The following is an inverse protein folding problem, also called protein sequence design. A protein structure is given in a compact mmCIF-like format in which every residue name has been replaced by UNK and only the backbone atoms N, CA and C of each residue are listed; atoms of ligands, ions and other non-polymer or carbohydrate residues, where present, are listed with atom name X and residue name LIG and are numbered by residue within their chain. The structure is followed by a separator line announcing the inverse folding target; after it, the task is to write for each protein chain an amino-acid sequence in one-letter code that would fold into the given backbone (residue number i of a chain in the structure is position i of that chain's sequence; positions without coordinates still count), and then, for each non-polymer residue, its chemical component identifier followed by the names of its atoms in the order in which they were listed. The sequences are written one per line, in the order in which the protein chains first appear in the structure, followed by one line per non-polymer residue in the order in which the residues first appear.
data_IF_726152074804
#
_entry.id   IF_726152074804
#
_cell.length_a   1.000
_cell.length_b   1.000
_cell.length_c   1.000
_cell.angle_alpha   90.00
_cell.angle_beta   90.00
_cell.angle_gamma   90.00
#
_symmetry.space_group_name_H-M   'P 1'
#
loop_
_entity.id
_entity.type
_entity.pdbx_description
1 polymer ?
#
# COMPACT_ATOMS: atom_id res chain seq x y z
N UNK A 1 7.14 -31.66 11.68
CA UNK A 1 6.52 -31.27 12.51
C UNK A 1 7.69 -29.82 12.52
N UNK A 2 7.07 -28.69 12.37
CA UNK A 2 8.32 -27.49 13.06
C UNK A 2 8.18 -27.56 14.30
N UNK A 3 9.78 -28.55 14.24
CA UNK A 3 10.25 -28.18 16.35
C UNK A 3 11.01 -26.59 16.14
N UNK A 4 9.86 -25.79 17.16
CA UNK A 4 10.34 -24.47 17.37
C UNK A 4 11.31 -24.79 18.83
N UNK A 5 12.46 -24.29 19.00
CA UNK A 5 13.22 -24.75 20.32
C UNK A 5 13.03 -24.03 21.10
N UNK A 6 11.80 -22.88 21.25
CA UNK A 6 11.38 -21.96 22.11
C UNK A 6 9.68 -21.98 22.24
N UNK A 7 9.07 -21.73 23.51
CA UNK A 7 8.08 -21.92 23.90
C UNK A 7 7.37 -20.70 22.93
N UNK A 8 6.11 -20.21 22.90
CA UNK A 8 5.21 -19.17 22.66
C UNK A 8 5.44 -18.25 23.67
N UNK A 9 5.29 -19.05 24.67
CA UNK A 9 5.15 -17.48 25.79
C UNK A 9 6.95 -16.94 26.05
N UNK A 10 7.67 -17.18 25.34
CA UNK A 10 8.84 -16.14 25.59
C UNK A 10 8.81 -15.35 24.07
N UNK A 11 8.52 -15.81 23.15
CA UNK A 11 8.55 -15.82 21.59
C UNK A 11 7.76 -14.74 21.72
N UNK A 12 6.75 -15.08 21.73
CA UNK A 12 5.05 -13.65 21.51
C UNK A 12 5.90 -12.28 22.51
N UNK A 13 6.10 -12.02 23.94
CA UNK A 13 6.53 -10.78 24.55
C UNK A 13 7.86 -10.99 24.02
N UNK A 14 8.30 -11.05 23.14
CA UNK A 14 10.31 -10.86 22.98
C UNK A 14 9.71 -10.22 21.36
N UNK A 15 8.89 -10.15 20.65
CA UNK A 15 8.55 -9.38 19.22
C UNK A 15 7.22 -8.73 20.21
N UNK A 16 6.94 -8.25 20.96
CA UNK A 16 6.27 -7.28 20.90
C UNK A 16 7.15 -6.27 21.42
N UNK A 17 8.05 -6.75 22.54
CA UNK A 17 8.83 -5.85 22.72
C UNK A 17 9.97 -5.56 21.35
N UNK A 18 10.53 -5.81 20.82
CA UNK A 18 10.81 -5.72 19.53
C UNK A 18 9.92 -4.23 18.70
N UNK A 19 8.94 -5.01 18.45
CA UNK A 19 7.68 -4.21 17.81
C UNK A 19 7.53 -3.02 17.99
N UNK A 20 7.32 -3.26 19.41
CA UNK A 20 7.24 -1.29 20.27
C UNK A 20 8.47 -0.43 19.74
N UNK A 21 9.94 -1.13 19.98
CA UNK A 21 10.63 -0.29 19.49
C UNK A 21 10.67 0.37 18.32
N UNK A 22 10.24 -0.73 17.26
CA UNK A 22 10.38 -0.36 15.69
C UNK A 22 9.11 0.84 15.37
N UNK A 23 7.91 0.66 16.87
CA UNK A 23 7.00 1.70 16.48
C UNK A 23 7.53 3.11 17.10
N UNK A 24 8.31 3.17 17.39
CA UNK A 24 9.13 4.36 18.63
C UNK A 24 10.03 4.93 17.34
N UNK A 25 10.84 4.07 16.75
CA UNK A 25 11.03 5.06 14.99
C UNK A 25 9.87 4.71 13.79
N UNK A 26 9.07 4.08 13.63
CA UNK A 26 8.00 4.45 13.31
C UNK A 26 7.18 5.97 13.64
N UNK A 27 7.20 6.51 14.69
CA UNK A 27 6.81 8.08 14.55
C UNK A 27 7.38 8.90 14.05
N UNK A 28 9.18 8.55 14.37
CA UNK A 28 9.83 9.62 13.69
C UNK A 28 9.76 9.40 12.40
N UNK A 29 9.60 8.33 11.54
CA UNK A 29 9.49 8.07 10.11
C UNK A 29 7.95 8.67 9.53
N UNK A 30 6.47 8.50 10.60
CA UNK A 30 5.54 8.89 10.59
C UNK A 30 5.69 11.20 10.58
N UNK A 31 6.66 11.74 11.65
CA UNK A 31 6.58 13.04 11.32
C UNK A 31 7.49 13.49 10.43
N UNK A 32 7.96 12.85 10.18
CA UNK A 32 9.87 13.49 9.23
C UNK A 32 9.74 13.27 7.84
N UNK A 33 9.22 12.22 7.39
CA UNK A 33 9.07 11.96 5.76
C UNK A 33 7.99 12.70 5.18
N UNK A 34 7.07 13.47 5.58
CA UNK A 34 6.07 14.54 4.80
C UNK A 34 6.98 15.82 4.84
N UNK A 35 8.10 16.07 5.64
CA UNK A 35 8.72 17.77 6.18
C UNK A 35 9.64 17.60 4.63
N UNK A 36 10.23 16.68 4.14
CA UNK A 36 10.88 16.81 2.89
C UNK A 36 10.44 16.65 1.16
N UNK A 37 10.51 17.61 0.22
CA UNK A 37 9.62 17.36 -0.69
C UNK A 37 10.73 16.63 -1.45
N UNK A 38 12.15 16.57 -1.38
CA UNK A 38 13.21 15.51 -2.12
C UNK A 38 13.22 14.52 -1.69
N UNK A 39 13.30 13.36 -2.08
CA UNK A 39 13.98 11.86 -1.95
C UNK A 39 15.11 12.04 -0.79
N UNK A 40 16.40 12.16 -1.34
CA UNK A 40 17.32 11.91 -0.29
C UNK A 40 17.41 12.62 1.02
N UNK A 41 17.07 14.37 1.17
CA UNK A 41 16.59 14.86 2.22
C UNK A 41 15.74 14.27 3.32
N UNK A 42 14.76 13.64 2.84
CA UNK A 42 13.64 13.25 3.48
C UNK A 42 14.11 12.13 4.55
N UNK A 43 14.67 10.85 3.86
CA UNK A 43 15.44 9.59 4.31
C UNK A 43 16.40 10.65 5.34
N UNK A 44 17.61 11.19 4.95
CA UNK A 44 18.44 11.77 5.99
C UNK A 44 17.89 12.30 7.38
N UNK A 45 16.61 13.33 6.87
CA UNK A 45 15.77 13.91 8.31
C UNK A 45 15.44 12.62 9.47
N UNK A 46 15.15 11.53 9.01
CA UNK A 46 15.38 10.41 9.58
C UNK A 46 16.10 10.35 10.76
N UNK A 47 17.25 10.22 10.29
CA UNK A 47 18.67 9.77 11.30
C UNK A 47 19.28 11.47 12.10
N UNK A 48 18.55 12.34 11.90
CA UNK A 48 19.27 13.62 12.23
C UNK A 48 17.96 14.15 12.08
N UNK A 49 17.49 15.20 13.33
CA UNK A 49 18.15 15.10 14.60
C UNK A 49 17.89 14.58 15.38
N UNK A 50 18.30 13.73 16.62
CA UNK A 50 17.93 13.04 17.67
C UNK A 50 16.63 13.15 18.25
N UNK A 51 15.45 12.24 18.94
CA UNK A 51 14.64 12.78 19.46
C UNK A 51 14.46 14.01 20.58
N UNK A 52 13.67 14.59 20.46
CA UNK A 52 13.39 15.99 21.28
C UNK A 52 11.59 16.25 21.82
N UNK A 53 11.75 16.81 22.68
CA UNK A 53 10.14 17.40 23.49
C UNK A 53 10.12 18.40 22.06
N UNK A 54 8.73 17.97 21.64
CA UNK A 54 8.31 19.17 20.64
C UNK A 54 8.11 20.55 21.38
N UNK A 55 7.76 20.79 22.41
CA UNK A 55 7.38 22.20 23.12
C UNK A 55 8.63 22.89 23.86
N UNK A 56 9.61 22.35 24.19
CA UNK A 56 10.49 22.99 24.67
C UNK A 56 11.83 22.40 23.87
N UNK A 57 12.27 21.65 23.00
CA UNK A 57 13.04 21.53 22.15
C UNK A 57 14.33 20.90 22.61
N UNK A 58 14.17 20.28 23.86
CA UNK A 58 15.10 19.61 24.82
C UNK A 58 15.12 17.84 24.27
N UNK A 59 16.24 17.58 24.65
CA UNK A 59 16.72 16.79 24.23
C UNK A 59 16.20 14.91 25.48
N UNK A 60 15.04 14.19 24.69
CA UNK A 60 14.75 13.01 25.84
C UNK A 60 16.06 12.52 26.50
N UNK A 61 16.43 11.98 27.31
CA UNK A 61 17.31 11.48 27.78
C UNK A 61 16.89 9.83 27.96
N UNK A 62 17.49 8.75 27.36
CA UNK A 62 17.68 7.53 26.68
C UNK A 62 16.85 6.57 27.60
N UNK A 63 16.76 6.82 29.10
CA UNK A 63 16.50 6.47 29.68
C UNK A 63 14.33 6.41 29.74
N UNK A 64 14.26 7.51 28.90
CA UNK A 64 12.92 7.77 29.38
C UNK A 64 12.25 7.96 27.39
N UNK A 65 12.92 7.15 26.98
CA UNK A 65 12.81 6.86 25.53
C UNK A 65 12.76 5.32 25.27
N UNK A 66 12.20 4.87 26.19
CA UNK A 66 11.85 3.53 26.19
C UNK A 66 10.23 3.35 25.75
N UNK A 67 10.17 2.63 24.55
CA UNK A 67 9.06 2.54 23.82
C UNK A 67 7.65 2.21 25.27
N UNK A 68 6.44 2.96 25.52
CA UNK A 68 5.32 3.05 26.35
C UNK A 68 5.78 3.20 27.28
N UNK A 69 6.83 2.61 28.13
CA UNK A 69 7.10 2.64 29.44
C UNK A 69 7.45 3.86 29.47
N UNK A 70 8.73 4.85 29.00
CA UNK A 70 8.74 6.18 28.98
C UNK A 70 7.93 7.19 29.51
N UNK A 71 7.11 6.82 28.64
CA UNK A 71 5.52 7.95 28.52
C UNK A 71 5.08 7.66 29.86
N UNK A 72 4.64 6.30 30.50
CA UNK A 72 3.88 6.04 31.40
C UNK A 72 4.65 6.30 32.49
N UNK A 73 5.88 6.38 32.95
CA UNK A 73 6.79 6.85 33.90
C UNK A 73 6.89 7.91 34.13
N UNK A 74 6.62 8.94 33.17
CA UNK A 74 6.30 10.18 33.03
C UNK A 74 4.75 11.03 33.16
N UNK A 75 4.03 9.73 33.03
CA UNK A 75 2.41 10.17 33.37
C UNK A 75 2.13 11.06 32.16
N UNK A 76 2.90 10.78 31.12
CA UNK A 76 2.40 11.78 29.69
C UNK A 76 2.84 12.99 29.85
N UNK A 77 3.89 13.61 30.34
CA UNK A 77 4.70 14.88 30.71
C UNK A 77 6.08 14.70 30.02
N UNK A 78 6.52 16.27 29.34
CA UNK A 78 7.61 16.59 29.34
C UNK A 78 8.52 16.15 30.80
N UNK A 79 9.66 15.45 30.70
CA UNK A 79 11.09 15.20 31.82
C UNK A 79 11.13 17.19 32.29
N UNK A 80 11.56 17.49 31.09
CA UNK A 80 12.22 19.11 31.27
C UNK A 80 10.92 20.21 31.91
N UNK A 81 10.11 19.91 30.56
CA UNK A 81 9.23 21.55 30.97
C UNK A 81 7.39 21.16 31.56
N UNK A 82 7.52 19.70 31.48
CA UNK A 82 6.23 19.41 32.58
C UNK A 82 4.80 19.41 31.52
N UNK A 83 5.30 20.03 30.47
CA UNK A 83 3.61 19.65 28.95
C UNK A 83 3.62 18.71 28.45
N UNK A 84 2.30 18.51 28.62
CA UNK A 84 1.78 16.91 28.38
C UNK A 84 2.70 17.14 26.87
N UNK A 85 1.94 15.67 26.68
CA UNK A 85 2.78 14.36 25.19
C UNK A 85 1.53 13.94 24.87
N UNK A 86 1.55 13.71 23.54
CA UNK A 86 0.71 13.35 23.26
C UNK A 86 0.22 11.67 23.83
N UNK A 87 -0.84 11.47 24.00
CA UNK A 87 -0.97 9.12 23.47
C UNK A 87 -1.31 8.64 22.41
N UNK A 88 -0.76 9.45 21.34
CA UNK A 88 -0.27 9.23 20.04
C UNK A 88 0.59 8.04 20.00
N UNK A 89 1.99 9.02 20.74
CA UNK A 89 3.45 8.17 20.59
C UNK A 89 3.07 6.79 21.15
N UNK A 90 2.56 6.60 22.17
CA UNK A 90 2.68 5.10 23.14
C UNK A 90 1.70 4.31 22.27
N UNK A 91 0.32 4.79 21.70
CA UNK A 91 -0.48 4.13 21.36
C UNK A 91 -0.04 3.65 19.66
N UNK A 92 0.67 4.07 18.87
CA UNK A 92 1.24 3.61 17.93
C UNK A 92 2.43 2.74 18.22
N UNK A 93 3.62 2.68 18.98
CA UNK A 93 4.23 1.90 19.59
C UNK A 93 3.84 0.36 19.94
N UNK A 94 2.50 0.15 20.84
CA UNK A 94 1.57 -0.65 21.40
C UNK A 94 1.16 -0.85 19.75
N UNK A 95 0.10 -0.58 19.20
CA UNK A 95 -0.06 -0.94 17.72
C UNK A 95 0.58 -1.54 16.79
N UNK A 96 2.23 -1.40 16.98
CA UNK A 96 3.19 -2.00 15.86
C UNK A 96 3.71 -3.42 16.68
N UNK A 97 3.75 -2.72 18.07
CA UNK A 97 3.88 -4.43 19.03
C UNK A 97 3.14 -5.71 18.89
N UNK A 98 2.07 -5.09 18.75
CA UNK A 98 1.05 -5.88 18.54
C UNK A 98 0.54 -6.07 17.21
N UNK A 99 0.55 -5.67 15.75
CA UNK A 99 1.29 -6.43 15.02
C UNK A 99 2.38 -6.77 14.49
N UNK A 100 3.13 -7.12 15.09
CA UNK A 100 4.52 -8.14 14.94
C UNK A 100 4.14 -9.17 15.32
N UNK A 101 3.09 -9.21 16.94
CA UNK A 101 2.68 -10.14 17.03
C UNK A 101 1.73 -10.92 16.25
N UNK A 102 0.53 -10.07 15.94
CA UNK A 102 -0.43 -10.92 15.52
C UNK A 102 -0.20 -11.13 13.86
N UNK A 103 0.87 -10.72 13.33
CA UNK A 103 1.64 -10.96 11.50
C UNK A 103 2.11 -12.29 11.67
N UNK A 104 3.17 -12.21 13.19
CA UNK A 104 4.02 -14.06 13.10
C UNK A 104 2.71 -14.76 13.59
N UNK A 105 1.57 -14.53 14.58
CA UNK A 105 0.95 -15.46 14.67
C UNK A 105 0.13 -16.50 13.81
N UNK A 106 -0.30 -15.54 12.99
CA UNK A 106 -1.27 -16.03 11.94
C UNK A 106 0.00 -16.59 11.04
N UNK A 107 1.64 -16.40 10.24
CA UNK A 107 2.11 -17.01 9.47
C UNK A 107 2.83 -17.95 9.87
N UNK A 108 3.71 -18.27 11.29
CA UNK A 108 4.35 -19.01 12.09
C UNK A 108 3.55 -19.81 12.78
N UNK A 109 3.06 -20.99 12.19
CA UNK A 109 2.17 -21.98 13.39
C UNK A 109 3.38 -22.09 14.79
N UNK A 110 2.65 -21.95 15.81
CA UNK A 110 3.15 -22.40 17.40
C UNK A 110 2.83 -23.02 18.30
N UNK A 111 2.06 -24.20 17.66
CA UNK A 111 1.93 -25.02 18.41
C UNK A 111 2.51 -26.33 18.26
N UNK A 112 2.74 -27.15 19.53
CA UNK A 112 3.94 -28.33 19.58
C UNK A 112 3.79 -28.99 18.60
N UNK A 113 2.35 -29.56 18.17
CA UNK A 113 2.32 -30.15 17.10
C UNK A 113 2.13 -29.52 15.63
N UNK A 114 2.38 -28.55 15.28
CA UNK A 114 2.09 -27.83 14.26
C UNK A 114 2.61 -27.91 12.65
N UNK A 115 2.43 -27.95 11.73
CA UNK A 115 2.53 -28.71 10.92
C UNK A 115 2.52 -27.32 9.78
N UNK A 116 3.60 -27.20 8.57
CA UNK A 116 3.55 -25.63 7.95
C UNK A 116 2.18 -25.79 7.34
N UNK A 117 1.43 -26.84 6.91
CA UNK A 117 0.29 -26.98 6.46
C UNK A 117 -1.29 -25.61 7.34
N UNK A 118 -0.54 -24.97 8.73
CA UNK A 118 -1.46 -24.38 9.49
C UNK A 118 -1.37 -22.71 9.07
N UNK A 119 -0.08 -22.87 8.41
CA UNK A 119 0.41 -21.19 8.25
C UNK A 119 -0.81 -20.96 7.09
N UNK A 120 -1.43 -19.26 7.29
CA UNK A 120 -1.70 -18.64 6.77
C UNK A 120 -2.27 -18.35 4.96
N UNK A 121 -0.12 -18.37 4.79
CA UNK A 121 -0.04 -18.86 3.68
C UNK A 121 0.47 -19.75 3.11
N UNK A 122 -0.09 -21.04 3.60
CA UNK A 122 0.01 -22.14 2.92
C UNK A 122 -1.31 -22.69 1.77
N UNK A 123 -0.71 -22.71 0.68
CA UNK A 123 -1.24 -23.26 -0.25
C UNK A 123 -0.79 -24.30 -1.19
N UNK A 124 -1.87 -25.18 -2.01
CA UNK A 124 -1.52 -26.17 -2.77
C UNK A 124 0.11 -25.77 -4.00
N UNK A 125 0.05 -24.83 -4.24
CA UNK A 125 1.04 -24.17 -4.67
C UNK A 125 1.75 -23.15 -4.01
N UNK A 126 2.13 -22.63 -3.14
CA UNK A 126 2.64 -22.15 -2.07
C UNK A 126 4.42 -22.71 -2.20
N UNK A 127 5.33 -21.91 -1.95
CA UNK A 127 6.65 -22.40 -1.35
C UNK A 127 6.73 -23.79 -0.23
N UNK A 128 6.93 -24.72 -0.32
CA UNK A 128 7.55 -26.01 0.58
C UNK A 128 5.91 -26.71 0.11
N UNK A 129 4.97 -26.42 -0.54
CA UNK A 129 4.16 -27.74 -0.80
C UNK A 129 4.52 -28.43 -1.70
N UNK A 130 4.18 -29.36 -2.25
CA UNK A 130 4.69 -30.83 -3.12
C UNK A 130 4.73 -30.23 -4.08
N UNK A 131 4.45 -29.49 -5.04
CA UNK A 131 4.65 -28.84 -6.47
C UNK A 131 5.70 -28.17 -6.10
N UNK A 132 5.95 -27.44 -5.24
CA UNK A 132 7.13 -26.24 -4.98
C UNK A 132 7.80 -26.33 -3.75
N UNK A 133 8.34 -27.38 -4.16
CA UNK A 133 9.38 -27.60 -2.88
C UNK A 133 10.43 -26.51 -2.54
N UNK A 134 10.38 -26.27 -1.39
CA UNK A 134 11.80 -25.36 -0.60
C UNK A 134 12.78 -25.54 -0.80
N UNK A 135 13.80 -24.67 -1.18
CA UNK A 135 15.18 -25.23 -0.63
C UNK A 135 15.69 -25.09 0.51
N UNK A 136 15.04 -24.25 1.39
CA UNK A 136 15.13 -23.96 2.96
C UNK A 136 14.07 -25.15 3.46
N UNK A 137 14.64 -25.21 5.30
CA UNK A 137 13.62 -26.17 5.45
C UNK A 137 13.08 -25.40 6.04
N UNK A 138 11.47 -25.97 6.68
CA UNK A 138 9.87 -25.27 6.65
C UNK A 138 9.78 -24.74 8.10
N UNK A 139 10.86 -24.72 8.87
CA UNK A 139 10.85 -23.56 9.93
C UNK A 139 11.32 -22.01 9.59
N UNK A 140 12.23 -22.23 8.61
CA UNK A 140 13.43 -21.42 8.24
C UNK A 140 12.47 -20.38 7.14
N UNK A 141 11.71 -21.27 6.24
CA UNK A 141 10.45 -20.80 5.39
C UNK A 141 9.58 -19.57 5.79
N UNK A 142 8.91 -20.29 7.26
CA UNK A 142 7.51 -19.42 7.53
C UNK A 142 8.21 -18.16 7.73
N UNK A 143 9.41 -17.88 8.51
CA UNK A 143 10.66 -17.20 9.15
C UNK A 143 11.03 -16.57 8.15
N UNK A 144 11.25 -16.64 7.59
CA UNK A 144 11.78 -15.56 6.23
C UNK A 144 10.39 -14.96 5.60
N UNK A 145 9.61 -15.98 5.20
CA UNK A 145 8.02 -15.29 4.94
C UNK A 145 7.14 -14.44 5.91
N UNK A 146 7.47 -14.54 6.97
CA UNK A 146 7.15 -13.48 7.95
C UNK A 146 8.09 -12.10 7.85
N UNK A 147 9.28 -12.12 7.96
CA UNK A 147 10.26 -10.78 8.03
C UNK A 147 9.35 -10.25 6.48
N UNK A 148 9.39 -11.11 4.88
CA UNK A 148 9.43 -10.36 4.41
C UNK A 148 7.91 -9.70 3.85
N UNK A 149 7.14 -10.25 4.68
CA UNK A 149 5.41 -9.53 4.92
C UNK A 149 5.32 -8.30 5.90
N UNK A 150 6.44 -8.86 6.71
CA UNK A 150 6.32 -7.51 8.04
C UNK A 150 6.79 -6.33 7.25
N UNK A 151 7.68 -6.36 6.84
CA UNK A 151 8.50 -5.38 5.94
C UNK A 151 7.31 -4.47 5.14
N UNK A 152 6.58 -5.19 4.35
CA UNK A 152 5.31 -4.91 3.81
C UNK A 152 4.59 -3.91 4.75
N UNK A 153 4.22 -4.67 5.87
CA UNK A 153 2.89 -4.09 7.07
C UNK A 153 3.57 -3.04 7.38
N UNK A 154 4.96 -2.69 8.23
CA UNK A 154 5.72 -1.53 8.55
C UNK A 154 5.33 -0.35 7.67
N UNK A 155 5.56 -0.95 6.28
CA UNK A 155 5.81 0.15 5.51
C UNK A 155 4.19 1.08 4.83
N UNK A 156 3.22 0.17 4.89
CA UNK A 156 1.60 0.87 5.11
C UNK A 156 1.24 1.08 6.03
N UNK A 157 1.65 0.36 7.28
CA UNK A 157 1.30 1.32 9.09
C UNK A 157 1.64 2.61 8.54
N UNK A 158 3.23 2.62 8.24
CA UNK A 158 3.70 4.40 7.92
C UNK A 158 2.79 5.24 7.02
N UNK A 159 2.62 4.34 5.71
CA UNK A 159 2.09 5.44 4.83
C UNK A 159 0.33 5.43 4.76
N UNK A 160 0.16 4.48 5.74
CA UNK A 160 -1.36 5.05 6.44
C UNK A 160 -2.00 5.80 7.51
N UNK A 161 -0.76 6.01 8.08
CA UNK A 161 -0.65 6.86 9.34
C UNK A 161 -0.40 8.19 8.96
N UNK A 162 0.67 8.46 7.86
CA UNK A 162 0.50 10.12 6.97
C UNK A 162 -0.59 10.18 6.30
N UNK A 163 -0.71 9.12 5.69
CA UNK A 163 -2.01 9.56 4.95
C UNK A 163 -3.17 10.06 5.89
N UNK A 164 -3.75 9.32 6.59
CA UNK A 164 -4.97 9.75 7.10
C UNK A 164 -5.18 11.11 8.06
N UNK A 165 -3.48 11.67 8.48
CA UNK A 165 -3.21 13.17 8.88
C UNK A 165 -3.15 14.14 7.52
N UNK A 166 -2.05 13.79 6.48
CA UNK A 166 -1.57 14.52 5.84
C UNK A 166 -2.39 14.21 3.66
N UNK A 167 -3.23 13.50 4.24
CA UNK A 167 -3.49 12.91 2.59
C UNK A 167 -3.13 12.54 1.48
N UNK A 168 -1.83 12.44 2.07
CA UNK A 168 -0.51 12.22 1.28
C UNK A 168 0.40 11.16 1.33
N UNK A 169 1.19 10.26 -0.13
CA UNK A 169 1.94 9.14 0.34
C UNK A 169 3.54 9.72 0.30
N UNK A 170 4.10 9.76 1.19
CA UNK A 170 5.53 9.78 0.94
C UNK A 170 6.37 9.00 -0.10
N UNK A 171 6.78 9.28 -1.12
CA UNK A 171 7.89 8.61 -2.00
C UNK A 171 9.36 7.88 -1.07
N UNK A 172 9.59 8.41 0.04
CA UNK A 172 10.34 8.23 0.99
C UNK A 172 10.19 7.02 2.05
N UNK A 173 8.56 6.89 2.10
CA UNK A 173 8.33 5.52 2.66
C UNK A 173 8.04 4.72 1.25
N UNK A 174 7.60 4.45 0.03
CA UNK A 174 6.99 3.69 -0.71
C UNK A 174 8.03 3.17 -1.56
N UNK A 175 9.32 4.40 -1.90
CA UNK A 175 10.26 3.58 -3.02
C UNK A 175 11.18 2.78 -1.83
N UNK A 176 11.65 3.07 -1.18
CA UNK A 176 12.73 2.12 -0.24
C UNK A 176 11.79 0.71 -0.04
N UNK A 177 10.74 0.88 0.61
CA UNK A 177 9.87 -0.57 0.55
C UNK A 177 9.88 -1.30 -0.99
N UNK A 178 9.48 -0.56 -1.93
CA UNK A 178 8.98 -1.51 -3.17
C UNK A 178 10.53 -1.70 -3.70
N UNK A 179 12.11 -1.05 -3.38
CA UNK A 179 13.13 -1.73 -3.73
C UNK A 179 13.43 -2.94 -2.53
N UNK A 180 12.90 -2.95 -1.60
CA UNK A 180 13.44 -4.04 -0.42
C UNK A 180 12.18 -5.42 -0.97
N UNK A 181 10.96 -5.26 -1.73
CA UNK A 181 10.48 -6.19 -2.04
C UNK A 181 10.51 -6.65 -3.23
N UNK A 182 11.85 -5.92 -4.42
CA UNK A 182 11.70 -6.27 -5.31
C UNK A 182 13.59 -7.44 -4.92
N UNK A 183 14.19 -6.59 -4.30
CA UNK A 183 16.14 -7.37 -3.70
C UNK A 183 15.51 -8.29 -3.13
N UNK A 184 14.52 -8.65 -2.18
CA UNK A 184 14.56 -9.93 -1.22
C UNK A 184 13.38 -10.66 -1.80
N UNK A 185 12.65 -10.61 -2.69
CA UNK A 185 11.94 -11.91 -3.43
C UNK A 185 12.80 -11.91 -4.47
N UNK A 186 13.73 -11.76 -5.42
CA UNK A 186 14.91 -11.83 -5.98
C UNK A 186 15.50 -12.53 -5.29
N UNK A 187 16.45 -12.52 -4.01
CA UNK A 187 17.23 -12.52 -3.30
C UNK A 187 16.91 -14.19 -2.49
N UNK A 188 15.67 -14.25 -2.39
CA UNK A 188 15.21 -15.62 -1.12
C UNK A 188 14.55 -16.58 -2.57
N UNK A 189 13.45 -15.92 -3.52
CA UNK A 189 13.14 -16.58 -4.37
C UNK A 189 11.83 -17.56 -4.01
N UNK A 190 11.95 -17.94 -2.84
CA UNK A 190 10.25 -18.78 -1.78
C UNK A 190 9.77 -17.86 -1.27
N UNK A 191 9.80 -16.87 -1.29
CA UNK A 191 8.56 -15.86 -0.18
C UNK A 191 7.00 -15.41 -0.73
N UNK A 192 6.82 -15.75 -2.00
CA UNK A 192 5.34 -15.72 -2.97
C UNK A 192 4.52 -16.51 -2.34
N UNK A 193 3.31 -15.59 -2.67
CA UNK A 193 2.40 -16.32 -2.06
C UNK A 193 1.30 -17.30 -3.30
N UNK A 194 1.99 -17.00 -4.53
CA UNK A 194 1.47 -18.04 -5.73
C UNK A 194 2.56 -17.81 -6.59
N UNK A 195 2.88 -19.07 -7.43
CA UNK A 195 3.65 -18.70 -8.34
C UNK A 195 3.35 -17.53 -9.90
N UNK A 196 4.43 -17.09 -10.26
CA UNK A 196 3.95 -16.45 -11.14
C UNK A 196 3.24 -16.29 -12.37
N UNK A 197 3.23 -17.52 -12.76
CA UNK A 197 2.34 -17.97 -13.87
C UNK A 197 1.99 -19.59 -13.24
N UNK A 198 0.60 -20.12 -13.82
CA UNK A 198 -0.10 -21.40 -13.44
C UNK A 198 -1.34 -21.42 -14.30
N UNK A 199 -1.83 -22.79 -15.30
CA UNK A 199 -2.64 -23.22 -15.60
C UNK A 199 -3.24 -23.99 -15.61
N UNK A 200 -4.62 -24.71 -15.04
CA UNK A 200 -4.84 -25.95 -15.17
C UNK A 200 -5.74 -26.16 -16.61
N UNK A 201 -5.48 -27.12 -16.81
CA UNK A 201 -5.79 -27.66 -17.99
C UNK A 201 -7.84 -28.20 -18.41
N UNK A 202 -7.99 -28.30 -17.35
CA UNK A 202 -9.44 -29.16 -16.82
C UNK A 202 -10.45 -27.81 -17.05
N UNK A 203 -10.20 -26.21 -16.66
CA UNK A 203 -10.42 -25.42 -16.93
C UNK A 203 -10.85 -25.16 -18.80
N UNK A 204 -9.74 -24.75 -19.37
CA UNK A 204 -9.30 -24.85 -20.40
C UNK A 204 -9.88 -25.51 -21.37
N UNK A 205 -10.12 -27.23 -21.07
CA UNK A 205 -10.93 -28.01 -21.91
C UNK A 205 -12.55 -27.57 -22.22
N UNK A 206 -13.13 -27.59 -20.65
CA UNK A 206 -14.75 -27.28 -20.79
C UNK A 206 -15.02 -25.95 -21.51
N UNK A 207 -14.29 -24.83 -21.68
CA UNK A 207 -14.34 -23.51 -22.23
C UNK A 207 -13.99 -23.64 -23.25
N UNK A 208 -12.99 -23.97 -23.99
CA UNK A 208 -12.87 -24.25 -25.14
C UNK A 208 -14.03 -24.81 -25.89
N UNK A 209 -14.90 -26.21 -25.75
CA UNK A 209 -15.79 -26.23 -26.25
C UNK A 209 -17.08 -25.24 -26.04
N UNK A 210 -16.98 -23.84 -25.97
CA UNK A 210 -17.90 -22.94 -25.87
C UNK A 210 -17.72 -21.66 -26.75
N UNK A 211 -16.25 -21.72 -27.79
CA UNK A 211 -15.73 -20.46 -27.70
C UNK A 211 -15.37 -20.68 -28.96
N UNK A 212 -15.53 -19.60 -30.06
CA UNK A 212 -14.28 -19.61 -31.29
C UNK A 212 -13.45 -20.39 -31.28
N UNK A 213 -12.81 -21.08 -32.49
CA UNK A 213 -11.84 -21.38 -32.84
C UNK A 213 -10.05 -20.18 -32.96
N UNK A 214 -10.77 -19.37 -33.41
CA UNK A 214 -9.45 -18.46 -33.32
C UNK A 214 -8.74 -18.08 -31.78
N UNK A 215 -9.73 -18.23 -30.38
CA UNK A 215 -9.48 -18.18 -29.48
C UNK A 215 -8.68 -19.51 -28.75
N UNK A 216 -8.15 -20.34 -30.04
CA UNK A 216 -7.46 -21.59 -29.58
C UNK A 216 -5.81 -21.14 -28.67
N UNK A 217 -5.20 -20.53 -28.96
CA UNK A 217 -3.97 -19.59 -28.47
C UNK A 217 -3.65 -19.41 -26.79
N UNK A 218 -5.23 -19.22 -26.81
CA UNK A 218 -5.57 -18.99 -25.25
C UNK A 218 -6.05 -19.91 -24.35
N UNK A 219 -5.98 -20.95 -25.02
CA UNK A 219 -5.92 -22.06 -23.68
C UNK A 219 -5.24 -22.78 -23.79
N UNK A 220 -4.19 -23.09 -24.64
CA UNK A 220 -3.32 -24.01 -24.57
C UNK A 220 -2.04 -23.71 -24.43
N UNK A 221 -1.73 -23.03 -23.11
CA UNK A 221 -0.64 -22.62 -22.12
C UNK A 221 0.20 -23.78 -21.43
N UNK A 222 0.94 -23.93 -20.93
CA UNK A 222 2.49 -24.45 -19.91
C UNK A 222 1.41 -24.28 -18.87
N UNK A 223 1.50 -25.66 -17.89
CA UNK A 223 0.41 -25.68 -16.97
C UNK A 223 1.53 -24.97 -15.58
N UNK A 224 2.47 -25.20 -15.37
CA UNK A 224 3.66 -24.38 -14.61
C UNK A 224 4.64 -24.64 -15.87
N UNK A 225 5.50 -23.47 -15.86
CA UNK A 225 6.95 -23.43 -16.66
C UNK A 225 7.49 -24.00 -15.52
N UNK A 226 8.74 -25.05 -16.27
CA UNK A 226 9.75 -25.62 -15.39
C UNK A 226 10.54 -24.63 -14.95
N UNK A 227 11.12 -23.48 -15.81
CA UNK A 227 11.97 -22.68 -15.43
C UNK A 227 11.60 -21.61 -13.51
N UNK A 228 10.45 -21.95 -13.17
CA UNK A 228 9.88 -21.03 -12.16
C UNK A 228 10.62 -22.11 -11.45
N UNK A 229 10.96 -23.54 -11.12
CA UNK A 229 11.19 -24.68 -10.26
C UNK A 229 12.68 -24.46 -10.31
N UNK A 230 13.37 -24.24 -11.53
CA UNK A 230 15.03 -24.26 -12.09
C UNK A 230 15.75 -23.12 -11.69
N UNK A 231 15.00 -22.17 -11.50
CA UNK A 231 15.43 -20.30 -11.43
C UNK A 231 14.71 -19.89 -10.26
N UNK A 232 14.42 -20.15 -9.12
CA UNK A 232 13.43 -19.35 -8.24
C UNK A 232 14.47 -17.79 -7.58
N UNK A 233 15.26 -17.82 -7.92
CA UNK A 233 15.78 -16.02 -7.56
C UNK A 233 14.83 -15.54 -9.13
N UNK A 234 15.09 -15.48 -10.33
CA UNK A 234 14.42 -15.03 -11.01
C UNK A 234 13.29 -15.13 -11.33
N UNK A 235 12.08 -16.40 -10.88
CA UNK A 235 10.93 -16.50 -10.48
C UNK A 235 10.20 -15.56 -9.70
N UNK A 236 11.53 -15.01 -8.36
CA UNK A 236 10.95 -14.10 -7.32
C UNK A 236 11.53 -12.35 -7.95
N UNK A 237 11.93 -12.41 -8.74
CA UNK A 237 12.40 -10.92 -9.42
C UNK A 237 11.50 -10.81 -10.48
N UNK A 238 10.82 -11.79 -10.90
CA UNK A 238 9.57 -11.85 -12.07
C UNK A 238 8.28 -11.45 -11.33
N UNK A 239 8.42 -12.69 -10.05
CA UNK A 239 7.16 -12.39 -9.42
C UNK A 239 6.67 -10.87 -9.13
N UNK A 240 8.14 -9.90 -8.36
CA UNK A 240 7.52 -8.74 -8.07
C UNK A 240 7.50 -7.74 -8.95
N UNK A 241 8.29 -7.78 -9.81
CA UNK A 241 8.19 -7.11 -11.45
C UNK A 241 6.60 -7.04 -11.84
N UNK A 242 6.24 -8.15 -12.00
CA UNK A 242 4.63 -8.38 -12.83
C UNK A 242 3.81 -7.71 -11.29
N UNK A 243 3.85 -8.10 -10.24
CA UNK A 243 3.08 -7.00 -9.44
C UNK A 243 3.00 -6.16 -9.24
N UNK A 244 4.08 -5.28 -9.32
CA UNK A 244 4.23 -3.82 -9.45
C UNK A 244 3.56 -3.27 -10.90
N UNK A 245 4.05 -3.94 -12.12
CA UNK A 245 3.36 -3.07 -13.50
C UNK A 245 2.02 -3.87 -12.89
N UNK A 246 1.47 -4.95 -12.62
CA UNK A 246 -0.12 -5.31 -12.51
C UNK A 246 -0.94 -3.67 -11.39
N UNK A 247 0.06 -3.99 -10.51
CA UNK A 247 -0.71 -3.59 -9.35
C UNK A 247 -0.61 -1.98 -9.67
N UNK A 248 0.33 -0.93 -10.01
CA UNK A 248 0.31 0.48 -10.42
C UNK A 248 -1.02 0.21 -11.65
N UNK A 249 -0.62 -0.62 -12.45
CA UNK A 249 -1.24 -0.06 -13.78
C UNK A 249 -2.56 -0.86 -14.13
N UNK A 250 -3.57 -1.36 -12.78
CA UNK A 250 -4.90 -1.57 -12.24
C UNK A 250 -5.12 0.31 -11.89
N UNK A 251 -4.33 0.44 -11.15
CA UNK A 251 -5.07 2.06 -10.51
C UNK A 251 -4.94 3.46 -11.73
N UNK A 252 -3.66 3.07 -12.67
CA UNK A 252 -3.33 3.73 -13.04
C UNK A 252 -4.30 3.94 -14.78
N UNK A 253 -4.70 2.77 -15.18
CA UNK A 253 -6.10 2.37 -16.01
C UNK A 253 -7.23 3.32 -15.28
N UNK A 254 -7.66 2.63 -14.27
CA UNK A 254 -8.84 3.66 -13.87
C UNK A 254 -8.14 5.28 -13.18
N UNK A 255 -7.54 5.39 -13.21
CA UNK A 255 -7.43 6.86 -13.33
C UNK A 255 -7.19 7.73 -14.54
N UNK A 256 -6.68 7.18 -15.66
CA UNK A 256 -6.85 7.41 -17.01
C UNK A 256 -8.33 7.28 -17.69
N UNK A 257 -9.36 6.07 -17.49
CA UNK A 257 -10.43 6.20 -17.67
C UNK A 257 -11.21 7.22 -17.19
N UNK A 258 -11.36 7.02 -15.52
CA UNK A 258 -12.13 8.08 -15.10
C UNK A 258 -11.98 9.81 -15.83
N UNK A 259 -10.66 10.08 -15.69
CA UNK A 259 -9.75 11.80 -16.39
C UNK A 259 -10.47 11.65 -17.51
N UNK A 260 -10.61 10.28 -18.88
CA UNK A 260 -11.30 11.05 -20.06
C UNK A 260 -12.75 10.77 -20.08
N UNK A 261 -13.68 10.21 -18.74
CA UNK A 261 -15.08 10.79 -18.88
C UNK A 261 -15.62 11.12 -17.71
N UNK A 262 -15.21 11.09 -17.00
CA UNK A 262 -15.31 12.09 -15.89
C UNK A 262 -14.40 13.80 -15.65
N UNK A 263 -13.54 14.04 -16.56
CA UNK A 263 -12.96 15.18 -16.68
C UNK A 263 -12.61 15.50 -15.36
N UNK A 264 -12.16 14.92 -14.68
CA UNK A 264 -11.60 14.78 -13.08
C UNK A 264 -10.58 13.66 -12.72
N UNK A 265 -9.67 14.08 -11.59
CA UNK A 265 -8.52 13.30 -11.22
C UNK A 265 -9.62 12.51 -10.03
N UNK A 266 -9.89 11.02 -10.78
CA UNK A 266 -10.48 10.47 -10.34
C UNK A 266 -9.89 9.21 -9.34
N UNK A 267 -8.46 9.68 -9.47
CA UNK A 267 -7.71 9.00 -7.85
C UNK A 267 -5.68 9.68 -7.67
N UNK A 268 -5.70 9.61 -6.60
CA UNK A 268 -4.24 10.11 -6.39
C UNK A 268 -2.87 9.26 -6.97
N UNK A 269 -2.33 10.18 -7.45
CA UNK A 269 -1.03 9.39 -8.15
C UNK A 269 -0.30 8.79 -6.79
N UNK A 270 -0.78 8.71 -5.66
CA UNK A 270 0.17 8.29 -4.65
C UNK A 270 -0.28 6.97 -4.54
N UNK A 271 -1.74 6.56 -5.03
CA UNK A 271 -2.30 5.26 -4.17
C UNK A 271 -1.84 3.99 -5.28
N UNK A 272 -1.69 4.99 -6.99
CA UNK A 272 -0.68 4.53 -7.95
C UNK A 272 0.80 3.62 -6.73
N UNK A 273 1.24 4.66 -7.23
CA UNK A 273 2.56 4.04 -6.41
C UNK A 273 2.63 2.74 -5.10
N UNK A 274 1.80 3.70 -4.01
CA UNK A 274 1.42 2.75 -2.94
C UNK A 274 0.83 1.25 -3.69
N UNK A 275 0.25 1.42 -4.81
CA UNK A 275 -0.22 -0.35 -5.28
C UNK A 275 0.96 -1.08 -5.86
N UNK A 276 1.79 -0.33 -6.53
CA UNK A 276 2.93 -1.01 -7.18
C UNK A 276 4.24 -1.17 -6.36
N UNK A 277 4.27 -0.64 -4.97
CA UNK A 277 4.92 -0.64 -4.10
C UNK A 277 4.26 -2.08 -3.23
N UNK A 278 2.79 -2.53 -2.86
CA UNK A 278 1.93 -3.60 -2.37
C UNK A 278 2.54 -4.73 -3.62
N UNK A 279 2.24 -4.63 -5.02
CA UNK A 279 2.60 -5.27 -5.48
C UNK A 279 4.21 -6.20 -5.70
N UNK A 280 4.98 -5.56 -5.38
CA UNK A 280 6.70 -5.58 -5.20
C UNK A 280 6.65 -6.68 -4.37
N UNK A 281 5.64 -6.96 -3.33
CA UNK A 281 6.23 -7.84 -2.56
C UNK A 281 4.32 -9.33 -2.45
N UNK A 282 3.59 -8.58 -3.14
CA UNK A 282 2.60 -9.80 -2.84
C UNK A 282 2.19 -10.72 -4.37
N UNK A 283 2.91 -9.82 -5.06
CA UNK A 283 2.40 -10.51 -6.94
C UNK A 283 1.18 -9.81 -6.94
N UNK A 284 1.18 -10.26 -8.44
CA UNK A 284 0.08 -9.25 -9.23
C UNK A 284 -1.63 -10.07 -9.34
N UNK A 285 -1.71 -11.19 -8.80
CA UNK A 285 -2.56 -12.17 -8.26
C UNK A 285 -3.29 -11.40 -7.11
N UNK A 286 -2.47 -11.56 -6.16
CA UNK A 286 -3.04 -11.41 -4.62
C UNK A 286 -3.04 -9.16 -4.60
N UNK A 287 -2.28 -8.89 -5.81
CA UNK A 287 -2.51 -7.32 -6.66
C UNK A 287 -4.26 -7.49 -6.89
N UNK A 288 -4.32 -7.71 -7.86
CA UNK A 288 -6.16 -8.03 -8.05
C UNK A 288 -6.81 -7.81 -7.32
N UNK A 289 -7.07 -9.30 -5.96
CA UNK A 289 -7.67 -9.50 -4.85
C UNK A 289 -7.80 -8.06 -4.07
N UNK A 290 -6.90 -7.49 -3.92
CA UNK A 290 -6.24 -6.28 -2.84
C UNK A 290 -7.44 -5.01 -3.61
N UNK A 291 -7.33 -5.05 -5.21
CA UNK A 291 -7.67 -4.07 -5.75
C UNK A 291 -9.53 -3.81 -5.66
N UNK A 292 -9.66 -5.49 -5.37
CA UNK A 292 -11.11 -5.63 -5.83
C UNK A 292 -11.69 -5.26 -4.53
N UNK A 293 -11.08 -5.84 -2.75
CA UNK A 293 -11.40 -5.82 -1.70
C UNK A 293 -11.01 -4.33 -1.22
N UNK A 294 -10.66 -3.34 -2.04
CA UNK A 294 -10.04 -2.07 -1.44
C UNK A 294 -11.58 -1.18 -1.07
N UNK A 295 -12.21 -1.42 -2.18
CA UNK A 295 -13.55 -0.44 -2.08
C UNK A 295 -14.94 -1.26 -1.01
N UNK A 296 -14.37 -2.32 -0.42
CA UNK A 296 -15.42 -2.58 0.71
C UNK A 296 -14.91 -2.38 1.93
N UNK A 297 -13.56 -2.28 1.84
CA UNK A 297 -12.82 -1.80 3.53
C UNK A 297 -13.23 -0.10 3.71
N UNK A 298 -13.90 0.28 2.39
CA UNK A 298 -14.21 1.91 2.91
C UNK A 298 -15.26 2.17 2.89
N UNK A 299 -16.35 0.94 3.02
CA UNK A 299 -17.23 1.55 3.38
C UNK A 299 -17.77 1.44 5.10
N UNK A 300 -16.54 0.60 5.89
CA UNK A 300 -16.89 1.65 7.42
C UNK A 300 -16.46 2.80 7.78
N UNK A 301 -15.60 3.52 6.65
CA UNK A 301 -15.46 4.93 6.55
C UNK A 301 -16.85 5.72 6.05
N UNK A 302 -17.51 5.17 5.14
CA UNK A 302 -18.99 5.64 4.69
C UNK A 302 -19.83 5.88 6.44
N UNK A 303 -19.59 4.74 6.76
CA UNK A 303 -20.42 4.56 8.24
C UNK A 303 -20.00 5.83 9.37
N UNK A 304 -18.80 6.07 9.23
CA UNK A 304 -17.81 7.11 9.94
C UNK A 304 -18.44 8.43 9.57
N UNK A 305 -18.81 8.97 8.22
CA UNK A 305 -18.98 10.01 7.99
C UNK A 305 -20.48 10.29 8.06
N UNK A 306 -21.40 9.35 8.36
CA UNK A 306 -22.81 9.20 8.69
C UNK A 306 -22.86 10.40 10.34
N UNK A 307 -21.53 9.71 11.23
CA UNK A 307 -21.81 10.08 12.15
C UNK A 307 -20.83 11.53 12.66
N UNK A 308 -19.35 11.22 12.11
CA UNK A 308 -18.48 12.06 12.47
C UNK A 308 -18.52 13.62 11.44
N UNK A 309 -19.22 13.69 10.25
CA UNK A 309 -19.35 14.48 9.21
C UNK A 309 -18.56 15.63 8.29
N UNK A 310 -17.02 14.41 8.61
CA UNK A 310 -16.40 14.64 7.53
C UNK A 310 -16.12 13.74 6.38
N UNK A 311 -16.64 14.36 5.09
CA UNK A 311 -16.71 13.85 3.67
C UNK A 311 -15.58 12.95 2.50
N UNK A 312 -14.43 13.85 3.15
CA UNK A 312 -13.16 13.41 2.66
C UNK A 312 -12.36 12.76 3.27
N UNK A 313 -12.10 11.22 2.59
CA UNK A 313 -11.15 10.11 3.70
C UNK A 313 -10.02 9.90 2.64
N UNK A 314 -8.78 9.73 3.02
CA UNK A 314 -7.61 9.24 2.52
C UNK A 314 -8.05 7.30 1.58
N UNK A 315 -7.64 7.01 0.21
CA UNK A 315 -7.63 5.68 -0.17
C UNK A 315 -6.57 4.89 0.37
N UNK A 316 -5.45 5.21 0.65
CA UNK A 316 -4.14 4.51 1.27
C UNK A 316 -4.34 3.49 2.13
N UNK A 317 -5.24 3.57 3.26
CA UNK A 317 -5.71 3.16 4.43
C UNK A 317 -6.68 2.13 4.48
N UNK A 318 -7.30 2.25 3.02
CA UNK A 318 -8.94 0.87 2.53
C UNK A 318 -7.45 -0.26 2.00
N UNK A 319 -6.69 0.71 1.30
CA UNK A 319 -5.62 -0.37 0.57
C UNK A 319 -5.08 -1.11 1.40
N UNK A 320 -4.35 -0.50 2.50
CA UNK A 320 -3.39 -1.30 3.53
C UNK A 320 -4.22 -2.49 3.98
N UNK A 321 -5.57 -2.13 4.70
CA UNK A 321 -5.90 -2.65 4.77
C UNK A 321 -6.82 -3.96 4.29
N UNK A 322 -6.83 -3.86 2.92
CA UNK A 322 -7.16 -4.73 2.24
C UNK A 322 -6.28 -6.24 2.04
N UNK A 323 -4.53 -5.39 1.64
CA UNK A 323 -3.43 -5.28 1.96
C UNK A 323 -3.43 -6.55 2.90
N UNK A 324 -3.80 -6.28 4.00
CA UNK A 324 -3.68 -7.27 5.43
C UNK A 324 -4.75 -8.55 5.61
N UNK A 325 -5.73 -8.33 5.06
CA UNK A 325 -6.97 -9.01 5.05
C UNK A 325 -6.33 -10.32 3.79
N UNK A 326 -5.66 -9.69 2.48
CA UNK A 326 -5.50 -10.52 1.38
C UNK A 326 -4.27 -11.73 1.86
N UNK A 327 -3.33 -11.33 2.47
CA UNK A 327 -2.22 -12.04 3.07
C UNK A 327 -2.37 -12.16 4.12
N UNK A 328 -3.17 -12.03 5.06
CA UNK A 328 -3.09 -13.21 6.77
C UNK A 328 -4.76 -13.89 6.27
N UNK A 329 -5.53 -13.55 5.23
CA UNK A 329 -6.44 -14.53 4.80
C UNK A 329 -5.97 -15.33 3.56
N UNK A 330 -4.88 -15.56 3.69
CA UNK A 330 -4.72 -16.16 1.94
C UNK A 330 -5.06 -17.06 1.68
N UNK A 331 -5.14 -18.31 2.60
CA UNK A 331 -5.26 -19.53 2.63
C UNK A 331 -6.61 -19.73 2.46
N UNK A 332 -7.54 -19.17 2.78
CA UNK A 332 -9.03 -18.97 2.39
C UNK A 332 -10.13 -18.12 1.50
N UNK A 333 -9.09 -17.47 1.24
CA UNK A 333 -8.86 -16.73 -0.40
C UNK A 333 -8.89 -17.27 -1.82
N UNK A 334 -7.15 -17.75 -1.53
CA UNK A 334 -6.71 -18.09 -2.78
C UNK A 334 -7.57 -19.68 -3.46
N UNK A 335 -8.46 -19.98 -2.98
CA UNK A 335 -9.02 -20.89 -2.82
C UNK A 335 -10.26 -20.47 -4.36
N UNK A 336 -10.64 -19.44 -4.24
CA UNK A 336 -11.29 -18.64 -4.81
C UNK A 336 -10.55 -17.68 -6.30
N UNK A 337 -9.61 -17.30 -6.11
CA UNK A 337 -8.83 -16.81 -6.78
C UNK A 337 -8.49 -17.62 -8.06
N UNK A 338 -8.02 -18.65 -7.13
CA UNK A 338 -6.94 -19.86 -8.20
C UNK A 338 -8.12 -19.79 -9.42
N UNK A 339 -9.04 -20.09 -8.99
CA UNK A 339 -10.16 -20.79 -10.11
C UNK A 339 -10.26 -19.61 -11.00
N UNK A 340 -9.81 -18.33 -11.27
CA UNK A 340 -9.69 -17.33 -11.69
C UNK A 340 -8.24 -17.08 -12.44
N UNK A 341 -7.60 -17.18 -11.49
CA UNK A 341 -6.06 -17.38 -11.97
C UNK A 341 -5.49 -18.38 -13.06
N UNK A 342 -6.05 -19.51 -12.76
CA UNK A 342 -5.74 -20.44 -13.51
C UNK A 342 -6.25 -20.64 -15.15
N UNK A 343 -7.13 -19.66 -15.36
CA UNK A 343 -7.49 -19.22 -16.86
C UNK A 343 -6.40 -18.55 -18.02
N UNK A 344 -4.99 -18.52 -16.75
CA UNK A 344 -4.04 -18.42 -17.84
C UNK A 344 -4.31 -17.36 -18.87
N UNK A 345 -3.97 -17.33 -20.46
CA UNK A 345 -3.78 -16.36 -21.17
C UNK A 345 -5.38 -15.21 -21.49
N UNK A 346 -6.57 -16.45 -21.27
CA UNK A 346 -7.52 -15.92 -20.90
C UNK A 346 -8.18 -14.60 -20.03
N UNK A 347 -7.41 -14.19 -19.25
CA UNK A 347 -7.02 -13.18 -18.59
C UNK A 347 -7.32 -11.98 -19.05
N UNK A 348 -6.23 -12.20 -20.45
CA UNK A 348 -6.22 -10.87 -21.56
C UNK A 348 -7.54 -10.10 -22.10
N UNK A 349 -8.48 -11.39 -22.74
CA UNK A 349 -8.88 -10.93 -22.96
C UNK A 349 -10.63 -10.71 -22.47
N UNK A 350 -10.47 -11.14 -20.59
CA UNK A 350 -11.62 -10.75 -20.01
C UNK A 350 -11.47 -9.57 -19.16
N UNK A 351 -9.92 -9.24 -18.92
CA UNK A 351 -9.17 -8.18 -18.56
C UNK A 351 -9.66 -6.65 -19.48
N UNK A 352 -10.16 -6.91 -20.65
CA UNK A 352 -9.89 -6.32 -21.60
C UNK A 352 -11.62 -6.12 -21.63
N UNK A 353 -12.62 -6.91 -21.34
CA UNK A 353 -13.84 -6.88 -21.29
C UNK A 353 -14.38 -6.61 -20.13
N UNK A 354 -13.62 -5.99 -19.03
CA UNK A 354 -13.53 -5.34 -17.86
C UNK A 354 -13.50 -4.12 -18.05
N UNK A 355 -12.46 -3.92 -18.50
CA UNK A 355 -11.97 -2.12 -18.97
C UNK A 355 -12.91 -1.61 -19.67
N UNK A 356 -13.56 -2.29 -20.85
CA UNK A 356 -14.71 -1.66 -21.82
C UNK A 356 -15.78 -1.34 -21.26
N UNK A 357 -16.41 -2.41 -20.30
CA UNK A 357 -17.53 -2.60 -19.36
C UNK A 357 -17.47 -1.24 -18.58
N UNK A 358 -16.40 -1.45 -17.58
CA UNK A 358 -15.70 -0.12 -16.65
C UNK A 358 -16.38 1.33 -17.76
N UNK A 359 -15.41 1.44 -18.59
CA UNK A 359 -15.54 2.78 -19.21
C UNK A 359 -17.05 3.08 -19.76
N UNK A 360 -17.76 1.97 -20.13
CA UNK A 360 -19.43 1.97 -20.96
C UNK A 360 -20.05 2.75 -19.54
N UNK A 361 -20.01 1.51 -18.54
CA UNK A 361 -20.78 1.76 -16.84
C UNK A 361 -20.46 3.42 -16.72
N UNK A 362 -19.09 3.54 -16.57
CA UNK A 362 -18.87 5.70 -16.58
C UNK A 362 -19.44 6.43 -17.19
N UNK A 363 -19.66 6.32 -19.11
CA UNK A 363 -20.31 6.87 -19.89
C UNK A 363 -22.12 6.63 -19.40
N UNK A 364 -22.55 5.41 -18.76
CA UNK A 364 -23.91 5.72 -18.77
C UNK A 364 -24.42 5.88 -17.36
N UNK A 365 -23.31 6.24 -16.36
CA UNK A 365 -23.79 7.41 -15.26
C UNK A 365 -23.55 8.74 -15.61
N UNK A 366 -22.50 9.16 -16.15
CA UNK A 366 -22.69 10.17 -17.04
C UNK A 366 -24.13 10.72 -17.51
N UNK A 367 -24.80 9.95 -18.77
CA UNK A 367 -26.02 10.08 -19.05
C UNK A 367 -27.07 10.22 -18.53
N UNK A 368 -26.96 9.13 -16.82
CA UNK A 368 -28.52 9.72 -16.49
C UNK A 368 -27.99 10.70 -15.49
N UNK A 369 -26.94 11.29 -14.93
CA UNK A 369 -26.75 12.05 -14.45
C UNK A 369 -27.27 13.53 -15.10
N UNK A 370 -27.34 13.27 -16.41
CA UNK A 370 -27.65 14.72 -17.74
C UNK A 370 -28.98 14.36 -17.73
N UNK A 371 -29.68 13.19 -17.32
CA UNK A 371 -30.98 12.79 -17.51
C UNK A 371 -31.74 12.83 -16.75
N UNK A 372 -31.11 13.65 -15.33
CA UNK A 372 -31.67 13.77 -13.97
C UNK A 372 -31.45 15.24 -13.70
N UNK A 373 -30.56 16.26 -14.70
CA UNK A 373 -30.64 17.66 -14.38
C UNK A 373 -29.03 17.92 -13.78
N UNK A 374 -28.59 16.99 -13.48
CA UNK A 374 -27.38 17.15 -12.08
C UNK A 374 -26.27 17.79 -12.96
N UNK A 375 -25.53 18.33 -12.33
CA UNK A 375 -24.21 19.35 -13.27
C UNK A 375 -23.58 17.72 -13.19
N UNK A 376 -22.83 17.88 -14.56
CA UNK A 376 -21.94 17.15 -14.82
C UNK A 376 -20.69 17.17 -14.59
N UNK A 377 -19.99 18.81 -14.02
CA UNK A 377 -19.51 19.46 -13.90
C UNK A 377 -19.63 20.65 -13.10
N UNK A 378 -18.95 20.79 -11.73
CA UNK A 378 -19.63 21.71 -11.16
C UNK A 378 -19.19 23.19 -11.40
N UNK A 379 -20.16 23.96 -11.59
CA UNK A 379 -19.86 25.68 -12.57
C UNK A 379 -19.23 25.95 -11.21
N UNK A 380 -18.38 26.58 -11.28
CA UNK A 380 -17.23 27.60 -10.51
C UNK A 380 -15.91 27.13 -9.65
N UNK A 381 -15.26 28.18 -9.32
CA UNK A 381 -14.20 28.16 -8.36
C UNK A 381 -14.38 27.97 -7.09
N UNK A 382 -13.70 26.74 -6.22
CA UNK A 382 -13.67 26.04 -4.99
C UNK A 382 -12.64 27.06 -4.22
N UNK A 383 -13.09 28.00 -3.51
CA UNK A 383 -12.55 29.24 -2.22
C UNK A 383 -12.13 28.13 -1.71
N UNK A 384 -11.83 27.14 -1.01
CA UNK A 384 -11.42 25.41 -0.12
C UNK A 384 -10.73 24.86 -1.22
N UNK A 385 -9.17 25.26 -1.07
CA UNK A 385 -8.36 23.90 -1.69
C UNK A 385 -8.82 22.59 -1.03
N UNK A 386 -8.91 22.17 -2.36
CA UNK A 386 -9.01 20.84 -1.96
C UNK A 386 -7.31 19.64 -2.07
N UNK A 387 -7.24 18.07 -1.87
CA UNK A 387 -6.15 17.81 -2.05
C UNK A 387 -6.17 17.25 -3.54
N UNK A 388 -7.48 17.20 -3.76
CA UNK A 388 -7.98 17.04 -5.37
C UNK A 388 -7.84 18.23 -6.39
N UNK A 389 -7.10 19.09 -5.80
CA UNK A 389 -6.76 20.41 -6.68
C UNK A 389 -5.42 19.90 -6.96
N UNK A 390 -4.71 19.44 -6.13
CA UNK A 390 -3.16 19.63 -6.03
C UNK A 390 -2.74 18.78 -7.52
N UNK A 391 -3.57 18.52 -7.93
CA UNK A 391 -3.51 17.27 -9.11
C UNK A 391 -3.57 18.13 -10.62
N UNK A 392 -4.47 19.24 -10.83
CA UNK A 392 -4.82 19.82 -11.70
C UNK A 392 -3.28 20.99 -12.08
N UNK A 393 -2.33 21.67 -11.15
CA UNK A 393 -2.09 21.73 -11.79
C UNK A 393 -0.39 21.82 -12.30
N UNK A 394 0.24 20.51 -12.01
CA UNK A 394 1.41 20.01 -12.04
C UNK A 394 1.58 19.37 -13.60
N UNK A 395 0.59 19.90 -14.52
CA UNK A 395 0.87 19.50 -15.61
C UNK A 395 1.51 20.73 -16.51
N UNK A 396 2.82 20.79 -16.64
CA UNK A 396 2.93 21.92 -17.34
C UNK A 396 3.68 23.38 -17.00
N UNK A 397 3.31 23.97 -16.06
CA UNK A 397 4.30 25.21 -15.68
C UNK A 397 5.86 25.04 -15.04
N UNK A 398 6.66 25.67 -15.76
CA UNK A 398 8.06 25.66 -15.18
C UNK A 398 7.89 26.87 -14.69
N UNK A 399 7.95 26.32 -13.27
CA UNK A 399 7.80 27.72 -12.26
C UNK A 399 8.82 28.48 -11.88
N UNK A 400 8.62 29.93 -11.94
CA UNK A 400 9.78 30.51 -11.73
C UNK A 400 9.55 30.95 -10.73
N UNK A 401 10.90 31.22 -9.59
CA UNK A 401 10.66 31.62 -7.98
C UNK A 401 10.36 32.94 -7.60
N UNK A 402 10.58 33.99 -8.98
CA UNK A 402 9.86 35.48 -8.96
C UNK A 402 8.75 35.66 -9.02
N UNK A 403 8.18 34.62 -9.78
CA UNK A 403 6.64 34.86 -10.63
C UNK A 403 5.47 35.62 -9.87
N UNK A 404 5.32 36.73 -9.40
CA UNK A 404 4.01 36.76 -8.15
C UNK A 404 4.68 38.51 -7.58
N UNK A 405 6.44 38.36 -7.77
CA UNK A 405 7.28 39.97 -7.11
C UNK A 405 6.82 40.84 -8.74
N UNK A 406 6.45 40.98 -9.63
CA UNK A 406 6.23 41.58 -10.36
C UNK A 406 5.11 42.82 -10.57
N UNK A 407 5.73 43.99 -10.23
CA UNK A 407 5.18 44.97 -10.17
C UNK A 407 4.02 45.06 -11.04
N UNK A 408 2.64 45.34 -10.64
CA UNK A 408 2.15 45.58 -12.31
C UNK A 408 2.33 46.83 -12.80
N UNK A 409 2.31 46.30 -14.26
CA UNK A 409 2.61 47.64 -15.12
C UNK A 409 1.27 48.41 -15.39
N UNK A 410 0.92 49.86 -15.17
CA UNK A 410 -0.04 49.64 -15.26
C UNK A 410 -1.14 50.02 -16.69
N UNK A 411 0.09 49.91 -17.56
CA UNK A 411 0.14 50.01 -19.15
C UNK A 411 -0.48 49.10 -19.57
N UNK A 412 -0.27 48.07 -19.82
CA UNK A 412 -0.22 46.30 -20.12
C UNK A 412 -1.53 45.51 -19.96
N UNK A 413 -3.08 46.39 -18.89
CA UNK A 413 -4.43 45.63 -18.37
C UNK A 413 -4.11 43.75 -17.81
N UNK A 414 -2.92 43.75 -18.06
CA UNK A 414 -2.11 41.95 -17.53
C UNK A 414 -2.23 42.26 -15.76
N UNK A 415 -3.67 41.30 -15.75
CA UNK A 415 -3.49 41.44 -14.43
C UNK A 415 -3.18 39.75 -14.26
N UNK A 416 -1.56 39.96 -13.68
CA UNK A 416 -0.45 38.81 -13.82
C UNK A 416 -0.99 37.74 -12.14
N UNK A 417 -2.32 38.16 -11.47
CA UNK A 417 -3.39 37.51 -10.53
C UNK A 417 -3.57 35.67 -11.12
N UNK A 418 -3.62 35.50 -12.13
CA UNK A 418 -4.31 34.55 -12.87
C UNK A 418 -3.06 33.30 -13.38
N UNK A 419 -1.86 33.69 -13.23
CA UNK A 419 -0.89 32.28 -12.93
C UNK A 419 -0.21 32.36 -11.40
N UNK A 420 -0.13 31.46 -11.44
CA UNK A 420 0.87 31.16 -9.57
C UNK A 420 0.32 31.19 -8.91
N UNK A 421 -1.24 30.61 -8.24
CA UNK A 421 -1.64 30.69 -6.70
C UNK A 421 -1.37 29.46 -6.35
N UNK A 422 -1.62 28.97 -6.97
CA UNK A 422 -1.31 27.20 -6.37
C UNK A 422 -0.07 27.16 -5.59
N UNK A 423 0.79 27.89 -5.87
CA UNK A 423 2.25 27.91 -4.70
C UNK A 423 2.42 28.93 -3.91
N UNK A 424 1.45 29.87 -4.15
CA UNK A 424 1.39 30.56 -3.04
C UNK A 424 0.56 30.33 -1.62
N UNK A 425 -0.42 29.82 -2.25
CA UNK A 425 -1.55 28.96 -1.06
C UNK A 425 -0.41 27.64 -0.61
N UNK A 426 0.08 27.18 -1.48
CA UNK A 426 1.47 25.87 -0.81
C UNK A 426 2.31 26.24 0.56
N UNK A 427 2.56 27.56 0.06
CA UNK A 427 3.91 28.13 0.94
C UNK A 427 3.13 28.80 2.11
N UNK A 428 2.23 29.30 1.87
CA UNK A 428 1.59 30.26 3.30
C UNK A 428 0.94 29.15 3.91
N UNK A 429 0.42 27.76 3.36
CA UNK A 429 -0.02 27.28 4.02
C UNK A 429 1.61 25.94 5.23
N UNK A 430 2.63 26.12 4.13
CA UNK A 430 3.41 25.31 4.80
C UNK A 430 4.36 26.00 6.09
N UNK A 431 4.30 27.55 5.61
CA UNK A 431 4.83 28.60 6.64
C UNK A 431 4.46 29.64 7.00
N UNK A 432 2.61 29.38 7.44
CA UNK A 432 2.15 30.07 8.29
C UNK A 432 1.35 31.07 7.81
#
# INVERSE_FOLDING_TARGET
MILFDYPSWIILPWLFAVGCVVGSFLNVCVHRLPLEDRFWPSLLGIVHPPSRCPKCFNRIPGRFNLPIIGWLLLRGRCYHCQLPISARYPIIEFLNGALFVGVYWMIVPIEFASSLSESCLQTNLAPGSRLFPSPVAADALVHWRYLFHLALFEALFVASLIDIDLKIIPDGCTLPAMFFGFALSTALGFVQLAPVWFQVKTISFELSAVTPDWMAPFWDGPPIPNWITAHPHLHGFIYSLAGAIIGGGVIWALRLIGFWVLKQEAMGFGDVVLMTMIGSFIGWQACLVVFFLAPFMSVIAVFGWIFFGKRETPYGPYLATATAVTVLGWKEIWPYAERVCALGPMLIPMAVVIVTGLYVLLQIVQVIKYLLGIPLYPDEWVEEWTSADQLAHFAGEQVDPHQGQWRPNPQTRWQGESSGRGQTHFDNWRHG
#
